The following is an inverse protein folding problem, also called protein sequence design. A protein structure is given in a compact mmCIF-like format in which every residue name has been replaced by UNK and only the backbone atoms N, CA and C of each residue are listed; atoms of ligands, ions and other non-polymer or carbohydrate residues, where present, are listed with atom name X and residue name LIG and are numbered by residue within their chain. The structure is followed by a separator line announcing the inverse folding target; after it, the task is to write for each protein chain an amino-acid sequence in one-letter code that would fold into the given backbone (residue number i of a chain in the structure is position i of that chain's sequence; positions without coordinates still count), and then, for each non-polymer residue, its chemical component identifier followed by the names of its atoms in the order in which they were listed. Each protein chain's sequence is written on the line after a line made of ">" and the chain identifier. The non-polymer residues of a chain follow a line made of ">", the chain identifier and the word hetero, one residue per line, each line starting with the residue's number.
data_IF_799175372311
#
_entry.id   IF_799175372311
#
_cell.length_a   1.000
_cell.length_b   1.000
_cell.length_c   1.000
_cell.angle_alpha   90.00
_cell.angle_beta   90.00
_cell.angle_gamma   90.00
#
_symmetry.space_group_name_H-M   'P 1'
#
loop_
_entity.id
_entity.type
_entity.pdbx_description
1 polymer ?
2 non-polymer ?
#
# COMPACT_ATOMS: atom_id res chain seq x y z
N UNK A 1 26.13 4.22 1.81
CA UNK A 1 24.72 3.89 2.00
C UNK A 1 24.49 2.39 2.19
N UNK A 2 23.74 2.04 3.22
CA UNK A 2 23.51 0.63 3.56
C UNK A 2 22.03 0.26 3.69
N UNK A 3 21.20 0.88 2.86
CA UNK A 3 19.78 0.52 2.76
C UNK A 3 19.30 0.53 1.31
N UNK A 4 18.31 -0.30 1.01
CA UNK A 4 17.75 -0.41 -0.33
C UNK A 4 16.60 0.57 -0.54
N UNK A 5 16.68 1.35 -1.61
CA UNK A 5 15.63 2.31 -1.89
C UNK A 5 14.80 1.84 -3.06
N UNK A 6 13.51 2.10 -2.97
CA UNK A 6 12.55 1.65 -3.95
C UNK A 6 11.55 2.74 -4.19
N UNK A 7 11.19 2.92 -5.45
CA UNK A 7 10.08 3.79 -5.79
C UNK A 7 8.93 2.89 -6.25
N UNK A 8 7.81 2.97 -5.55
CA UNK A 8 6.66 2.15 -5.83
C UNK A 8 5.59 3.02 -6.44
N UNK A 9 5.15 2.68 -7.67
CA UNK A 9 4.09 3.51 -8.25
C UNK A 9 2.75 3.29 -7.58
N UNK A 10 2.07 4.36 -7.17
CA UNK A 10 0.77 4.27 -6.48
C UNK A 10 0.01 5.57 -6.68
N UNK A 11 -1.19 5.50 -7.28
CA UNK A 11 -2.00 6.71 -7.55
C UNK A 11 -2.28 7.44 -6.25
N UNK A 12 -2.76 8.68 -6.34
CA UNK A 12 -2.87 9.47 -5.12
C UNK A 12 -4.15 9.12 -4.36
N UNK A 13 -4.86 8.11 -4.86
CA UNK A 13 -6.15 7.70 -4.30
C UNK A 13 -6.07 6.36 -3.56
N UNK A 14 -5.55 5.34 -4.24
CA UNK A 14 -5.37 4.05 -3.62
C UNK A 14 -4.16 3.97 -2.71
N UNK A 15 -3.51 5.12 -2.50
CA UNK A 15 -2.24 5.18 -1.78
C UNK A 15 -2.30 4.57 -0.39
N UNK A 16 -3.24 5.06 0.43
CA UNK A 16 -3.42 4.52 1.77
C UNK A 16 -3.43 3.01 1.68
N UNK A 17 -4.14 2.50 0.70
CA UNK A 17 -4.33 1.06 0.56
C UNK A 17 -3.06 0.38 0.09
N UNK A 18 -2.30 1.08 -0.76
CA UNK A 18 -1.03 0.53 -1.25
C UNK A 18 -0.11 0.39 -0.06
N UNK A 19 -0.08 1.43 0.76
CA UNK A 19 0.64 1.46 2.04
C UNK A 19 0.35 0.19 2.83
N UNK A 20 -0.93 -0.14 2.98
CA UNK A 20 -1.31 -1.30 3.80
C UNK A 20 -0.82 -2.59 3.16
N UNK A 21 -0.93 -2.69 1.83
CA UNK A 21 -0.53 -3.90 1.13
C UNK A 21 0.93 -4.22 1.46
N UNK A 22 1.73 -3.15 1.45
CA UNK A 22 3.17 -3.24 1.58
C UNK A 22 3.59 -3.69 2.96
N UNK A 23 2.90 -3.14 3.95
CA UNK A 23 3.10 -3.48 5.36
C UNK A 23 2.87 -4.97 5.62
N UNK A 24 1.78 -5.50 5.06
CA UNK A 24 1.43 -6.92 5.17
C UNK A 24 2.43 -7.83 4.45
N UNK A 25 2.86 -7.39 3.27
CA UNK A 25 3.72 -8.15 2.36
C UNK A 25 5.19 -8.20 2.80
N UNK A 26 5.61 -7.21 3.59
CA UNK A 26 6.99 -7.12 4.06
C UNK A 26 7.09 -7.59 5.50
N UNK A 27 5.99 -7.44 6.24
CA UNK A 27 5.91 -7.84 7.65
C UNK A 27 7.04 -7.23 8.48
N UNK A 28 7.23 -5.91 8.35
CA UNK A 28 8.31 -5.23 9.08
C UNK A 28 8.00 -5.30 10.56
N UNK A 29 9.03 -5.45 11.39
CA UNK A 29 8.80 -5.46 12.83
C UNK A 29 8.49 -4.06 13.30
N UNK A 30 9.16 -3.07 12.70
CA UNK A 30 8.87 -1.65 12.96
C UNK A 30 8.90 -0.85 11.66
N UNK A 31 7.87 -0.02 11.44
CA UNK A 31 7.82 0.89 10.30
C UNK A 31 7.64 2.35 10.71
N UNK A 32 8.16 3.26 9.90
CA UNK A 32 7.87 4.67 10.06
C UNK A 32 7.40 5.28 8.75
N UNK A 33 6.23 5.92 8.76
CA UNK A 33 5.61 6.46 7.55
C UNK A 33 5.55 7.98 7.54
N UNK A 34 6.45 8.58 6.78
CA UNK A 34 6.55 10.03 6.75
C UNK A 34 5.57 10.67 5.77
N UNK A 35 4.80 11.62 6.28
CA UNK A 35 3.90 12.39 5.44
C UNK A 35 4.37 13.85 5.37
N UNK A 36 3.52 14.73 4.87
CA UNK A 36 3.90 16.15 4.79
C UNK A 36 3.41 16.94 5.99
N UNK A 37 2.09 16.98 6.19
CA UNK A 37 1.49 17.86 7.18
C UNK A 37 1.12 17.12 8.45
N UNK A 38 0.82 17.89 9.50
CA UNK A 38 0.39 17.32 10.75
C UNK A 38 -0.94 16.61 10.59
N UNK A 39 -1.84 17.21 9.83
CA UNK A 39 -3.19 16.68 9.70
C UNK A 39 -3.19 15.26 9.12
N UNK A 40 -2.34 15.04 8.12
CA UNK A 40 -2.31 13.77 7.42
C UNK A 40 -1.93 12.58 8.31
N UNK A 41 -1.13 12.80 9.34
CA UNK A 41 -0.63 11.69 10.16
C UNK A 41 -1.76 10.95 10.86
N UNK A 42 -2.65 11.70 11.48
CA UNK A 42 -3.79 11.12 12.18
C UNK A 42 -4.74 10.52 11.14
N UNK A 43 -4.90 11.24 10.03
CA UNK A 43 -5.67 10.75 8.89
C UNK A 43 -5.21 9.33 8.52
N UNK A 44 -3.97 9.23 8.07
CA UNK A 44 -3.33 7.96 7.73
C UNK A 44 -3.26 6.97 8.89
N UNK A 45 -2.79 7.41 10.05
CA UNK A 45 -2.68 6.51 11.19
C UNK A 45 -4.01 5.83 11.49
N UNK A 46 -5.11 6.59 11.46
CA UNK A 46 -6.43 6.04 11.76
C UNK A 46 -6.78 4.91 10.80
N UNK A 47 -6.57 5.14 9.51
CA UNK A 47 -6.91 4.18 8.48
C UNK A 47 -6.07 2.91 8.41
N UNK A 48 -4.93 2.89 9.10
CA UNK A 48 -4.10 1.69 9.13
C UNK A 48 -4.62 0.75 10.22
N UNK A 49 -4.98 1.33 11.36
CA UNK A 49 -5.69 0.60 12.40
C UNK A 49 -6.94 0.01 11.78
N UNK A 50 -7.67 0.88 11.08
CA UNK A 50 -8.85 0.48 10.33
C UNK A 50 -8.57 -0.72 9.42
N UNK A 51 -7.32 -0.83 8.98
CA UNK A 51 -6.95 -1.87 8.02
C UNK A 51 -6.20 -3.03 8.66
N UNK A 52 -6.23 -3.11 9.99
CA UNK A 52 -5.66 -4.23 10.71
C UNK A 52 -4.24 -3.99 11.20
N UNK A 53 -3.80 -2.74 11.09
CA UNK A 53 -2.42 -2.40 11.44
C UNK A 53 -2.31 -1.65 12.73
N UNK A 54 -1.43 -2.14 13.63
CA UNK A 54 -1.09 -1.49 14.90
C UNK A 54 -0.36 -0.16 14.68
N UNK A 55 -1.09 0.95 14.48
CA UNK A 55 -0.45 2.22 14.11
C UNK A 55 -0.89 3.43 14.93
N UNK A 56 0.00 4.41 15.06
CA UNK A 56 -0.27 5.62 15.84
C UNK A 56 0.43 6.81 15.22
N UNK A 57 -0.12 8.01 15.43
CA UNK A 57 0.41 9.21 14.74
C UNK A 57 1.33 10.09 15.60
N UNK A 58 1.93 11.11 14.97
CA UNK A 58 3.01 11.89 15.58
C UNK A 58 3.25 13.19 14.79
N UNK A 59 2.95 14.35 15.37
CA UNK A 59 2.77 15.55 14.56
C UNK A 59 3.42 16.85 15.03
N UNK A 60 3.29 17.17 16.31
CA UNK A 60 3.79 18.44 16.82
C UNK A 60 2.91 19.06 17.89
N UNK A 61 1.65 18.64 17.95
CA UNK A 61 0.77 19.02 19.04
C UNK A 61 0.95 17.95 20.10
N UNK A 62 2.14 17.36 20.10
CA UNK A 62 2.50 16.33 21.05
C UNK A 62 3.20 17.02 22.21
N UNK A 63 2.73 16.80 23.43
CA UNK A 63 3.46 17.28 24.60
C UNK A 63 4.36 16.16 25.07
N UNK A 64 5.55 16.52 25.54
CA UNK A 64 6.58 15.56 25.93
C UNK A 64 6.02 14.29 26.57
N UNK A 65 5.00 14.44 27.40
CA UNK A 65 4.39 13.32 28.09
C UNK A 65 3.69 12.35 27.17
N UNK A 66 2.86 12.87 26.27
CA UNK A 66 2.09 12.03 25.35
C UNK A 66 2.81 11.82 24.04
N UNK A 67 4.13 11.67 24.13
CA UNK A 67 4.97 11.40 22.99
C UNK A 67 5.81 10.20 23.35
N UNK A 68 6.05 10.06 24.66
CA UNK A 68 6.93 9.02 25.19
C UNK A 68 6.23 7.68 25.27
N UNK A 69 4.98 7.68 25.69
CA UNK A 69 4.20 6.46 25.73
C UNK A 69 4.25 5.88 24.32
N UNK A 70 3.84 6.70 23.37
CA UNK A 70 3.94 6.39 21.95
C UNK A 70 5.23 5.60 21.67
N UNK A 71 6.38 6.21 21.95
CA UNK A 71 7.67 5.60 21.62
C UNK A 71 7.91 4.29 22.38
N UNK A 72 7.41 4.21 23.61
CA UNK A 72 7.52 3.00 24.40
C UNK A 72 6.82 1.84 23.72
N UNK A 73 5.55 2.07 23.39
CA UNK A 73 4.73 1.07 22.68
C UNK A 73 5.32 0.69 21.33
N UNK A 74 6.06 1.60 20.72
CA UNK A 74 6.58 1.40 19.37
C UNK A 74 7.77 0.44 19.39
N UNK A 75 8.75 0.74 20.25
CA UNK A 75 9.96 -0.06 20.33
C UNK A 75 9.68 -1.46 20.87
N UNK A 76 8.83 -1.51 21.89
CA UNK A 76 8.52 -2.76 22.58
C UNK A 76 7.86 -3.75 21.63
N UNK A 77 6.98 -3.25 20.76
CA UNK A 77 6.31 -4.08 19.77
C UNK A 77 4.80 -3.91 19.78
N UNK A 78 4.32 -3.02 20.63
CA UNK A 78 2.88 -2.80 20.78
C UNK A 78 2.29 -2.08 19.57
N UNK A 79 2.92 -0.97 19.18
CA UNK A 79 2.62 -0.33 17.90
C UNK A 79 3.71 -0.64 16.90
N UNK A 80 3.36 -1.38 15.84
CA UNK A 80 4.30 -1.88 14.85
C UNK A 80 4.57 -0.85 13.72
N UNK A 81 3.82 0.26 13.71
CA UNK A 81 3.88 1.28 12.63
C UNK A 81 3.71 2.71 13.19
N UNK A 82 4.58 3.65 12.81
CA UNK A 82 4.51 5.04 13.32
C UNK A 82 4.43 6.06 12.16
N UNK A 83 3.43 6.95 12.24
CA UNK A 83 3.12 7.89 11.16
C UNK A 83 3.41 9.32 11.62
N UNK A 84 4.35 9.99 10.94
CA UNK A 84 4.88 11.24 11.47
C UNK A 84 5.17 12.32 10.43
N UNK A 85 5.56 13.48 10.91
CA UNK A 85 5.99 14.59 10.06
C UNK A 85 7.49 14.75 10.20
N UNK A 86 8.08 15.56 9.34
CA UNK A 86 9.51 15.79 9.37
C UNK A 86 9.94 16.47 10.66
N UNK A 87 9.01 17.15 11.30
CA UNK A 87 9.31 17.88 12.52
C UNK A 87 9.24 16.96 13.74
N UNK A 88 8.06 16.41 14.03
CA UNK A 88 7.92 15.48 15.14
C UNK A 88 8.80 14.23 14.98
N UNK A 89 9.67 14.20 13.98
CA UNK A 89 10.52 13.04 13.74
C UNK A 89 11.90 13.21 14.34
N UNK A 90 12.45 14.42 14.25
CA UNK A 90 13.77 14.70 14.79
C UNK A 90 13.78 14.57 16.30
N UNK A 91 14.93 14.23 16.85
CA UNK A 91 15.04 13.95 18.26
C UNK A 91 15.83 12.68 18.45
N UNK A 92 16.62 12.65 19.52
CA UNK A 92 17.53 11.54 19.78
C UNK A 92 16.76 10.38 20.43
N UNK A 93 15.45 10.60 20.57
CA UNK A 93 14.53 9.68 21.22
C UNK A 93 13.75 8.85 20.20
N UNK A 94 14.35 8.61 19.04
CA UNK A 94 13.67 7.92 17.95
C UNK A 94 14.39 6.63 17.55
N UNK A 95 13.70 5.49 17.68
CA UNK A 95 14.22 4.14 17.41
C UNK A 95 14.80 3.95 16.01
N UNK A 96 15.45 2.80 15.79
CA UNK A 96 15.84 2.37 14.46
C UNK A 96 14.72 1.46 13.94
N UNK A 97 14.41 1.55 12.65
CA UNK A 97 13.32 0.76 12.09
C UNK A 97 13.75 -0.08 10.88
N UNK A 98 12.82 -0.88 10.39
CA UNK A 98 13.07 -1.83 9.33
C UNK A 98 12.69 -1.21 8.00
N UNK A 99 11.64 -0.38 8.07
CA UNK A 99 11.06 0.23 6.88
C UNK A 99 10.74 1.72 7.06
N UNK A 100 11.13 2.54 6.07
CA UNK A 100 10.64 3.92 5.99
C UNK A 100 9.84 4.10 4.71
N UNK A 101 8.65 4.67 4.80
CA UNK A 101 7.84 4.94 3.62
C UNK A 101 7.58 6.44 3.46
N UNK A 102 7.93 6.96 2.28
CA UNK A 102 7.66 8.34 1.98
C UNK A 102 6.28 8.45 1.36
N UNK A 103 5.28 8.60 2.22
CA UNK A 103 3.91 8.74 1.77
C UNK A 103 3.76 9.89 0.79
N UNK A 104 4.40 11.01 1.10
CA UNK A 104 4.38 12.19 0.25
C UNK A 104 5.83 12.63 0.12
N UNK A 105 6.44 12.47 -1.06
CA UNK A 105 7.89 12.67 -1.17
C UNK A 105 8.42 13.92 -0.45
N UNK A 106 9.71 13.88 -0.07
CA UNK A 106 10.40 14.97 0.67
C UNK A 106 10.40 16.28 -0.10
N UNK A 107 10.08 17.37 0.59
CA UNK A 107 10.03 18.68 -0.04
C UNK A 107 11.44 19.20 -0.28
N UNK A 108 12.43 18.56 0.34
CA UNK A 108 13.81 18.69 -0.10
C UNK A 108 14.66 17.45 0.17
N UNK A 109 15.79 17.38 -0.51
CA UNK A 109 16.68 16.21 -0.44
C UNK A 109 17.50 16.17 0.84
N UNK A 110 17.22 17.09 1.75
CA UNK A 110 17.80 16.99 3.07
C UNK A 110 16.78 16.25 3.91
N UNK A 111 15.52 16.53 3.66
CA UNK A 111 14.47 15.84 4.41
C UNK A 111 14.30 14.37 3.97
N UNK A 112 14.76 14.00 2.76
CA UNK A 112 14.78 12.59 2.36
C UNK A 112 15.87 11.87 3.15
N UNK A 113 17.01 12.52 3.30
CA UNK A 113 18.14 11.84 3.92
C UNK A 113 17.91 11.61 5.40
N UNK A 114 17.30 12.58 6.06
CA UNK A 114 17.01 12.46 7.49
C UNK A 114 15.86 11.48 7.67
N UNK A 115 14.96 11.45 6.70
CA UNK A 115 13.86 10.50 6.73
C UNK A 115 14.39 9.08 6.57
N UNK A 116 15.00 8.81 5.42
CA UNK A 116 15.48 7.48 5.09
C UNK A 116 16.58 6.98 6.03
N UNK A 117 17.50 7.88 6.38
CA UNK A 117 18.64 7.54 7.19
C UNK A 117 18.31 6.69 8.41
N UNK A 118 17.06 6.80 8.88
CA UNK A 118 16.61 6.18 10.13
C UNK A 118 16.35 4.68 9.97
N UNK A 119 17.15 4.00 9.14
CA UNK A 119 16.84 2.63 8.78
C UNK A 119 18.09 1.76 8.69
N UNK A 125 21.40 -3.65 7.07
CA UNK A 125 20.71 -2.49 6.52
C UNK A 125 19.21 -2.65 6.59
N UNK A 126 18.48 -1.61 6.16
CA UNK A 126 17.01 -1.61 6.16
C UNK A 126 16.42 -1.23 4.81
N UNK A 127 15.17 -0.77 4.79
CA UNK A 127 14.48 -0.50 3.51
C UNK A 127 13.74 0.85 3.43
N UNK A 128 13.89 1.52 2.30
CA UNK A 128 13.22 2.80 2.07
C UNK A 128 12.33 2.77 0.81
N UNK A 129 11.11 3.26 0.95
CA UNK A 129 10.12 3.23 -0.13
C UNK A 129 9.45 4.59 -0.35
N UNK A 130 9.41 5.03 -1.61
CA UNK A 130 8.77 6.30 -1.96
C UNK A 130 7.48 6.03 -2.68
N UNK A 131 6.40 6.71 -2.30
CA UNK A 131 5.16 6.57 -3.06
C UNK A 131 5.01 7.74 -4.03
N UNK A 132 4.81 7.40 -5.30
CA UNK A 132 4.51 8.38 -6.34
C UNK A 132 3.41 7.83 -7.24
N UNK A 133 2.63 8.71 -7.86
CA UNK A 133 1.56 8.24 -8.72
C UNK A 133 1.08 9.24 -9.76
N UNK A 134 0.44 10.32 -9.29
CA UNK A 134 -0.08 11.42 -10.10
C UNK A 134 0.92 11.93 -11.14
N UNK A 135 1.77 11.03 -11.63
CA UNK A 135 2.80 11.36 -12.60
C UNK A 135 3.82 12.27 -11.92
N UNK A 136 4.15 11.97 -10.67
CA UNK A 136 5.20 12.70 -9.93
C UNK A 136 6.54 12.21 -10.43
N UNK A 137 6.54 11.39 -11.48
CA UNK A 137 7.76 10.72 -11.94
C UNK A 137 8.96 11.65 -12.10
N UNK A 138 8.74 12.85 -12.61
CA UNK A 138 9.84 13.80 -12.76
C UNK A 138 10.34 14.29 -11.38
N UNK A 139 9.41 14.48 -10.44
CA UNK A 139 9.78 14.91 -9.09
C UNK A 139 10.64 13.85 -8.46
N UNK A 140 10.32 12.61 -8.77
CA UNK A 140 11.08 11.47 -8.31
C UNK A 140 12.51 11.54 -8.85
N UNK A 141 12.68 11.64 -10.17
CA UNK A 141 14.03 11.66 -10.74
C UNK A 141 14.78 12.95 -10.48
N UNK A 142 14.07 13.97 -9.98
CA UNK A 142 14.73 15.16 -9.48
C UNK A 142 15.37 14.82 -8.13
N UNK A 143 14.63 14.08 -7.30
CA UNK A 143 15.16 13.67 -6.00
C UNK A 143 16.41 12.88 -6.26
N UNK A 144 16.31 11.94 -7.19
CA UNK A 144 17.44 11.08 -7.49
C UNK A 144 18.62 11.95 -7.92
N UNK A 145 18.34 13.07 -8.57
CA UNK A 145 19.41 13.96 -8.98
C UNK A 145 19.98 14.67 -7.77
N UNK A 146 19.09 15.20 -6.94
CA UNK A 146 19.50 15.86 -5.69
C UNK A 146 20.33 14.90 -4.84
N UNK A 147 19.71 13.77 -4.51
CA UNK A 147 20.32 12.71 -3.73
C UNK A 147 21.47 12.08 -4.51
N UNK A 148 21.36 12.06 -5.84
CA UNK A 148 22.37 11.41 -6.65
C UNK A 148 22.24 9.89 -6.65
N UNK A 149 21.05 9.38 -6.37
CA UNK A 149 20.82 7.93 -6.48
C UNK A 149 19.61 7.59 -7.34
N UNK A 150 19.71 6.46 -8.02
CA UNK A 150 18.62 5.94 -8.84
C UNK A 150 17.77 4.91 -8.08
N UNK A 151 16.62 5.34 -7.57
CA UNK A 151 15.73 4.43 -6.85
C UNK A 151 15.21 3.36 -7.79
N UNK A 152 15.45 2.10 -7.43
CA UNK A 152 14.86 0.99 -8.19
C UNK A 152 13.33 1.10 -8.17
N UNK A 153 12.71 1.13 -9.36
CA UNK A 153 11.26 1.13 -9.46
C UNK A 153 10.76 -0.27 -9.13
N UNK A 154 9.78 -0.37 -8.24
CA UNK A 154 9.17 -1.67 -7.92
C UNK A 154 7.64 -1.66 -7.95
N UNK A 155 7.06 -2.75 -8.48
CA UNK A 155 5.62 -2.96 -8.50
C UNK A 155 5.04 -3.09 -7.09
N UNK A 156 3.83 -2.54 -6.91
CA UNK A 156 3.17 -2.72 -5.62
C UNK A 156 2.72 -4.18 -5.55
N UNK A 157 2.41 -4.69 -4.35
CA UNK A 157 2.04 -6.12 -4.24
C UNK A 157 0.70 -6.44 -4.92
N UNK A 158 0.61 -7.57 -5.62
CA UNK A 158 -0.65 -8.01 -6.20
C UNK A 158 -1.67 -8.32 -5.12
N UNK A 159 -2.96 -8.22 -5.46
CA UNK A 159 -3.98 -8.51 -4.45
C UNK A 159 -3.76 -9.91 -3.87
N UNK A 160 -3.40 -10.85 -4.74
CA UNK A 160 -3.08 -12.20 -4.30
C UNK A 160 -1.90 -12.23 -3.33
N UNK A 161 -0.82 -11.52 -3.68
CA UNK A 161 0.35 -11.40 -2.81
C UNK A 161 -0.18 -10.98 -1.42
N UNK A 162 -0.97 -9.90 -1.39
CA UNK A 162 -1.53 -9.33 -0.16
C UNK A 162 -2.24 -10.36 0.71
N UNK A 163 -3.20 -11.05 0.10
CA UNK A 163 -4.00 -12.01 0.85
C UNK A 163 -3.16 -13.10 1.50
N UNK A 164 -2.23 -13.70 0.76
CA UNK A 164 -1.38 -14.66 1.43
C UNK A 164 -0.65 -13.99 2.60
N UNK A 165 -0.42 -12.68 2.50
CA UNK A 165 0.23 -11.97 3.60
C UNK A 165 -0.71 -11.80 4.80
N UNK A 166 -1.92 -11.30 4.58
CA UNK A 166 -2.88 -11.22 5.68
C UNK A 166 -2.87 -12.57 6.37
N UNK A 167 -3.33 -13.57 5.64
CA UNK A 167 -3.41 -14.96 6.10
C UNK A 167 -2.19 -15.33 6.92
N UNK A 168 -1.02 -15.15 6.36
CA UNK A 168 0.23 -15.51 7.03
C UNK A 168 0.33 -14.83 8.40
N UNK A 169 0.11 -13.52 8.43
CA UNK A 169 0.07 -12.77 9.70
C UNK A 169 -1.01 -13.32 10.59
N UNK A 170 -2.20 -13.48 10.01
CA UNK A 170 -3.33 -14.00 10.78
C UNK A 170 -3.02 -15.32 11.45
N UNK A 171 -2.25 -16.17 10.77
CA UNK A 171 -1.88 -17.47 11.37
C UNK A 171 -0.95 -17.32 12.57
N UNK A 172 0.14 -16.57 12.39
CA UNK A 172 1.12 -16.40 13.46
C UNK A 172 0.45 -15.81 14.68
N UNK A 173 -0.61 -15.06 14.43
CA UNK A 173 -1.38 -14.38 15.46
C UNK A 173 -2.21 -15.42 16.17
N UNK A 174 -2.69 -16.40 15.42
CA UNK A 174 -3.49 -17.46 16.02
C UNK A 174 -2.65 -18.31 16.97
N UNK A 175 -1.42 -18.61 16.56
CA UNK A 175 -0.55 -19.47 17.36
C UNK A 175 -0.17 -18.85 18.71
N UNK A 176 -0.71 -17.66 18.98
CA UNK A 176 -0.39 -16.86 20.17
C UNK A 176 -1.47 -16.94 21.24
N UNK A 177 -2.54 -17.65 20.92
CA UNK A 177 -3.68 -17.71 21.82
C UNK A 177 -3.54 -18.89 22.77
N UNK A 178 -3.53 -18.61 24.07
CA UNK A 178 -3.45 -19.67 25.06
C UNK A 178 -4.53 -20.71 24.80
N UNK A 179 -4.25 -21.95 25.19
CA UNK A 179 -5.20 -23.05 25.08
C UNK A 179 -6.45 -22.79 25.92
N UNK A 180 -6.30 -22.01 26.99
CA UNK A 180 -7.42 -21.65 27.85
C UNK A 180 -8.38 -20.73 27.10
N UNK A 181 -7.83 -19.67 26.49
CA UNK A 181 -8.66 -18.81 25.65
C UNK A 181 -9.42 -19.65 24.61
N UNK A 182 -8.67 -20.35 23.76
CA UNK A 182 -9.29 -20.94 22.59
C UNK A 182 -10.12 -22.18 22.91
N UNK A 183 -9.74 -22.89 23.96
CA UNK A 183 -10.53 -24.06 24.36
C UNK A 183 -11.95 -23.64 24.77
N UNK A 184 -12.07 -22.42 25.28
CA UNK A 184 -13.36 -21.80 25.58
C UNK A 184 -14.32 -21.85 24.39
N UNK A 185 -13.77 -21.97 23.18
CA UNK A 185 -14.63 -21.93 22.01
C UNK A 185 -14.60 -23.26 21.27
N UNK A 186 -13.88 -24.24 21.82
CA UNK A 186 -13.80 -25.56 21.19
C UNK A 186 -15.17 -26.24 20.97
N UNK A 187 -16.22 -25.75 21.62
CA UNK A 187 -17.55 -26.27 21.30
C UNK A 187 -18.06 -25.67 20.00
N UNK A 188 -18.18 -24.34 19.97
CA UNK A 188 -18.63 -23.66 18.76
C UNK A 188 -17.80 -24.02 17.53
N UNK A 189 -16.47 -24.01 17.65
CA UNK A 189 -15.67 -24.41 16.50
C UNK A 189 -16.06 -25.84 16.12
N UNK A 190 -16.40 -26.65 17.11
CA UNK A 190 -16.76 -28.03 16.84
C UNK A 190 -18.05 -28.12 16.04
N UNK A 191 -19.04 -27.33 16.47
CA UNK A 191 -20.34 -27.21 15.79
C UNK A 191 -20.11 -26.98 14.29
N UNK A 192 -19.17 -26.09 13.98
CA UNK A 192 -18.94 -25.69 12.58
C UNK A 192 -18.42 -26.85 11.76
N UNK A 193 -17.33 -27.46 12.23
CA UNK A 193 -16.70 -28.54 11.48
C UNK A 193 -17.70 -29.66 11.25
N UNK A 194 -18.48 -29.94 12.28
CA UNK A 194 -19.49 -30.97 12.20
C UNK A 194 -20.41 -30.70 10.99
N UNK A 195 -21.14 -29.59 11.06
CA UNK A 195 -22.12 -29.25 10.03
C UNK A 195 -21.49 -28.81 8.70
N UNK A 196 -20.16 -28.91 8.62
CA UNK A 196 -19.43 -28.48 7.44
C UNK A 196 -19.76 -27.06 6.98
N UNK A 197 -19.90 -26.11 7.92
CA UNK A 197 -20.26 -24.73 7.55
C UNK A 197 -19.05 -23.91 7.12
N UNK A 198 -18.54 -24.22 5.93
CA UNK A 198 -17.30 -23.61 5.43
C UNK A 198 -17.49 -22.15 4.97
N UNK A 199 -18.67 -21.84 4.46
CA UNK A 199 -19.05 -20.46 4.14
C UNK A 199 -18.94 -19.61 5.40
N UNK A 200 -19.46 -20.12 6.52
CA UNK A 200 -19.47 -19.36 7.77
C UNK A 200 -18.06 -18.98 8.18
N UNK A 201 -17.18 -19.97 8.11
CA UNK A 201 -15.76 -19.75 8.39
C UNK A 201 -15.17 -18.70 7.48
N UNK A 202 -15.49 -18.75 6.20
CA UNK A 202 -15.02 -17.70 5.27
C UNK A 202 -15.45 -16.33 5.80
N UNK A 203 -16.75 -16.18 6.09
CA UNK A 203 -17.25 -14.95 6.71
C UNK A 203 -16.34 -14.55 7.87
N UNK A 204 -16.11 -15.45 8.83
CA UNK A 204 -15.22 -15.09 9.94
C UNK A 204 -13.95 -14.39 9.44
N UNK A 205 -13.24 -15.06 8.52
CA UNK A 205 -12.01 -14.53 7.94
C UNK A 205 -12.16 -13.13 7.36
N UNK A 206 -13.19 -12.92 6.54
CA UNK A 206 -13.48 -11.58 6.03
C UNK A 206 -13.50 -10.56 7.16
N UNK A 207 -14.28 -10.82 8.21
CA UNK A 207 -14.39 -9.91 9.37
C UNK A 207 -13.06 -9.44 9.88
N UNK A 208 -12.06 -10.30 9.77
CA UNK A 208 -10.74 -10.04 10.34
C UNK A 208 -9.83 -9.42 9.30
N UNK A 209 -9.96 -9.92 8.07
CA UNK A 209 -9.02 -9.60 7.03
C UNK A 209 -9.52 -8.46 6.16
N UNK A 210 -10.73 -8.00 6.46
CA UNK A 210 -11.23 -6.77 5.88
C UNK A 210 -11.86 -6.88 4.50
N UNK A 211 -12.17 -8.10 4.07
CA UNK A 211 -12.94 -8.32 2.86
C UNK A 211 -12.56 -7.55 1.59
N UNK A 212 -13.53 -7.46 0.67
CA UNK A 212 -13.25 -7.08 -0.72
C UNK A 212 -12.64 -5.69 -0.91
N UNK A 213 -11.51 -5.64 -1.63
CA UNK A 213 -10.91 -4.39 -2.08
C UNK A 213 -11.62 -3.94 -3.35
N UNK A 214 -11.62 -2.62 -3.58
CA UNK A 214 -12.18 -2.04 -4.80
C UNK A 214 -11.25 -2.24 -5.99
N UNK A 215 -11.86 -2.43 -7.17
CA UNK A 215 -11.12 -2.46 -8.42
C UNK A 215 -10.78 -1.02 -8.80
N UNK A 216 -9.53 -0.62 -8.59
CA UNK A 216 -9.13 0.77 -8.85
C UNK A 216 -8.27 0.89 -10.10
N UNK A 217 -8.42 2.01 -10.81
CA UNK A 217 -7.59 2.31 -11.96
C UNK A 217 -6.18 2.68 -11.51
N UNK A 218 -5.18 2.20 -12.25
CA UNK A 218 -3.81 2.53 -11.93
C UNK A 218 -3.35 3.84 -12.57
N UNK A 219 -4.28 4.54 -13.22
CA UNK A 219 -3.98 5.84 -13.80
C UNK A 219 -4.60 6.98 -12.99
N UNK A 220 -5.73 6.70 -12.33
CA UNK A 220 -6.50 7.75 -11.70
C UNK A 220 -6.75 7.47 -10.24
N UNK A 221 -6.28 6.30 -9.79
CA UNK A 221 -6.58 5.84 -8.45
C UNK A 221 -8.08 5.69 -8.25
N UNK A 222 -8.84 5.84 -9.33
CA UNK A 222 -10.29 5.83 -9.27
C UNK A 222 -10.83 4.40 -9.32
N UNK A 223 -11.98 4.16 -8.68
CA UNK A 223 -12.56 2.82 -8.63
C UNK A 223 -13.61 2.66 -9.73
N UNK A 224 -13.92 1.41 -10.08
CA UNK A 224 -14.75 1.14 -11.24
C UNK A 224 -13.93 1.05 -12.53
N UNK A 225 -12.61 0.93 -12.38
CA UNK A 225 -11.73 0.82 -13.53
C UNK A 225 -10.66 -0.25 -13.31
N UNK A 226 -10.33 -0.94 -14.39
CA UNK A 226 -9.16 -1.82 -14.39
C UNK A 226 -8.21 -1.39 -15.50
N UNK A 227 -7.08 -0.81 -15.11
CA UNK A 227 -6.10 -0.29 -16.05
C UNK A 227 -5.48 -1.41 -16.89
N UNK A 228 -5.30 -1.15 -18.18
CA UNK A 228 -4.78 -2.14 -19.13
C UNK A 228 -3.49 -1.69 -19.86
N UNK A 229 -2.86 -2.62 -20.58
CA UNK A 229 -1.78 -2.30 -21.50
C UNK A 229 -2.25 -2.72 -22.89
N UNK A 230 -2.20 -1.78 -23.83
CA UNK A 230 -2.69 -2.01 -25.18
C UNK A 230 -1.66 -1.64 -26.25
N UNK A 231 -1.28 -2.62 -27.06
CA UNK A 231 -0.38 -2.39 -28.19
C UNK A 231 -1.01 -2.93 -29.46
N UNK A 232 -0.71 -2.30 -30.58
CA UNK A 232 -1.26 -2.72 -31.85
C UNK A 232 -0.66 -1.99 -33.03
N UNK A 233 -0.85 -2.54 -34.24
CA UNK A 233 -0.31 -1.93 -35.46
C UNK A 233 -0.85 -0.52 -35.63
N UNK A 234 0.05 0.42 -35.95
CA UNK A 234 -0.32 1.82 -36.17
C UNK A 234 -1.43 2.26 -35.23
N UNK A 235 -1.38 1.76 -34.00
CA UNK A 235 -2.38 2.06 -33.01
C UNK A 235 -2.12 3.42 -32.39
N UNK A 236 -2.96 4.38 -32.71
CA UNK A 236 -2.94 5.64 -31.96
C UNK A 236 -4.18 5.68 -31.09
N UNK A 237 -4.27 6.68 -30.24
CA UNK A 237 -5.40 6.82 -29.33
C UNK A 237 -6.72 6.69 -30.09
N UNK A 238 -6.96 7.57 -31.07
CA UNK A 238 -8.29 7.57 -31.70
C UNK A 238 -8.71 6.17 -32.16
N UNK A 239 -7.74 5.42 -32.69
CA UNK A 239 -7.98 4.08 -33.22
C UNK A 239 -8.27 3.09 -32.08
N UNK A 240 -7.26 2.81 -31.26
CA UNK A 240 -7.48 2.09 -30.02
C UNK A 240 -8.86 2.40 -29.41
N UNK A 241 -9.24 3.67 -29.37
CA UNK A 241 -10.53 4.06 -28.78
C UNK A 241 -11.72 3.67 -29.66
N UNK A 242 -11.62 3.92 -30.96
CA UNK A 242 -12.66 3.50 -31.89
C UNK A 242 -12.84 1.97 -31.92
N UNK A 243 -11.74 1.23 -31.78
CA UNK A 243 -11.81 -0.24 -31.69
C UNK A 243 -12.60 -0.72 -30.45
N UNK A 244 -12.35 -0.07 -29.32
CA UNK A 244 -13.02 -0.41 -28.07
C UNK A 244 -14.49 0.01 -28.09
N UNK A 245 -14.78 1.21 -28.62
CA UNK A 245 -16.14 1.70 -28.67
C UNK A 245 -16.97 0.90 -29.68
N UNK A 246 -16.29 0.36 -30.69
CA UNK A 246 -16.92 -0.51 -31.66
C UNK A 246 -17.40 -1.81 -31.01
N UNK A 247 -16.66 -2.26 -30.00
CA UNK A 247 -17.05 -3.45 -29.23
C UNK A 247 -18.01 -3.04 -28.12
N UNK A 248 -18.57 -1.83 -28.22
CA UNK A 248 -19.50 -1.29 -27.22
C UNK A 248 -19.02 -1.28 -25.78
N UNK A 249 -17.77 -0.89 -25.56
CA UNK A 249 -17.20 -0.83 -24.21
C UNK A 249 -17.27 0.58 -23.59
N UNK A 250 -17.09 0.66 -22.27
CA UNK A 250 -16.94 1.94 -21.60
C UNK A 250 -15.45 2.22 -21.44
N UNK A 251 -14.98 3.31 -22.04
CA UNK A 251 -13.56 3.67 -21.97
C UNK A 251 -13.35 4.84 -21.03
N UNK A 252 -12.41 4.68 -20.10
CA UNK A 252 -12.01 5.76 -19.22
C UNK A 252 -10.65 6.33 -19.59
N UNK A 253 -9.88 6.68 -18.57
CA UNK A 253 -8.60 7.35 -18.75
C UNK A 253 -7.84 6.53 -19.78
N UNK A 254 -7.54 7.15 -20.91
CA UNK A 254 -6.58 6.59 -21.82
C UNK A 254 -5.37 7.52 -21.66
N UNK A 255 -4.20 6.93 -21.47
CA UNK A 255 -2.94 7.66 -21.56
C UNK A 255 -1.96 6.84 -22.41
N UNK A 256 -0.87 7.48 -22.86
CA UNK A 256 0.12 6.79 -23.69
C UNK A 256 1.22 6.07 -22.92
N UNK A 257 1.39 4.80 -23.25
CA UNK A 257 2.33 3.91 -22.58
C UNK A 257 3.61 3.73 -23.37
N UNK A 258 4.51 2.92 -22.82
CA UNK A 258 5.76 2.60 -23.49
C UNK A 258 5.55 1.40 -24.42
N UNK A 259 5.30 1.69 -25.69
CA UNK A 259 5.06 0.65 -26.67
C UNK A 259 3.58 0.41 -26.87
N UNK A 260 2.78 1.37 -26.44
CA UNK A 260 1.33 1.27 -26.57
C UNK A 260 0.65 2.32 -25.73
N UNK A 261 -0.61 2.07 -25.40
CA UNK A 261 -1.37 2.97 -24.53
C UNK A 261 -1.84 2.22 -23.28
N UNK A 262 -2.07 2.96 -22.20
CA UNK A 262 -2.80 2.43 -21.05
C UNK A 262 -4.26 2.84 -21.20
N UNK A 263 -5.17 1.94 -20.84
CA UNK A 263 -6.60 2.22 -21.01
C UNK A 263 -7.50 1.54 -19.98
N UNK A 264 -8.08 2.33 -19.10
CA UNK A 264 -9.06 1.82 -18.15
C UNK A 264 -10.28 1.25 -18.86
N UNK A 265 -10.67 0.05 -18.46
CA UNK A 265 -11.97 -0.49 -18.86
C UNK A 265 -12.64 -0.95 -17.59
N UNK A 266 -13.91 -1.31 -17.70
CA UNK A 266 -14.64 -1.71 -16.50
C UNK A 266 -14.14 -3.06 -15.99
N UNK A 267 -14.13 -3.23 -14.66
CA UNK A 267 -13.69 -4.44 -13.94
C UNK A 267 -14.30 -5.72 -14.50
N UNK A 268 -15.49 -5.61 -15.06
CA UNK A 268 -16.22 -6.77 -15.52
C UNK A 268 -15.97 -7.06 -16.99
N UNK A 269 -15.85 -5.99 -17.78
CA UNK A 269 -15.69 -6.12 -19.22
C UNK A 269 -14.61 -7.13 -19.58
N UNK A 270 -14.85 -7.89 -20.65
CA UNK A 270 -13.86 -8.81 -21.18
C UNK A 270 -13.49 -8.44 -22.61
N UNK A 271 -12.20 -8.06 -22.82
CA UNK A 271 -11.70 -7.42 -24.05
C UNK A 271 -11.03 -8.36 -25.06
N UNK A 272 -11.75 -8.67 -26.15
CA UNK A 272 -11.16 -9.35 -27.30
C UNK A 272 -11.39 -8.56 -28.58
N UNK A 273 -10.43 -7.71 -28.93
CA UNK A 273 -10.50 -6.96 -30.17
C UNK A 273 -9.46 -7.49 -31.15
N UNK A 274 -9.92 -7.93 -32.31
CA UNK A 274 -9.04 -8.54 -33.28
C UNK A 274 -7.77 -7.70 -33.48
N UNK A 275 -6.63 -8.39 -33.50
CA UNK A 275 -5.35 -7.77 -33.82
C UNK A 275 -4.72 -7.00 -32.67
N UNK A 276 -5.55 -6.57 -31.74
CA UNK A 276 -5.09 -5.75 -30.62
C UNK A 276 -4.78 -6.61 -29.40
N UNK A 277 -3.65 -6.33 -28.76
CA UNK A 277 -3.16 -7.18 -27.69
C UNK A 277 -3.37 -6.56 -26.31
N UNK A 278 -4.31 -7.14 -25.55
CA UNK A 278 -4.77 -6.56 -24.29
C UNK A 278 -4.44 -7.39 -23.04
N UNK A 279 -3.62 -6.82 -22.18
CA UNK A 279 -3.30 -7.43 -20.89
C UNK A 279 -3.58 -6.40 -19.81
N UNK A 280 -3.81 -6.86 -18.57
CA UNK A 280 -3.84 -5.92 -17.44
C UNK A 280 -2.42 -5.49 -17.03
N UNK A 281 -2.31 -4.49 -16.15
CA UNK A 281 -0.99 -3.97 -15.76
C UNK A 281 -0.56 -4.44 -14.37
#
# INVERSE_FOLDING_TARGET
>A
VTYEEEAVPAPVRGRLEVLSDLLYVASPDRAMVFTRTKAETEEIAQGLLRLGHPAQALHGDMSQGERERVMGAFRQGEVRVLVATDVAARGLDIPQVDLVVHYRMPDRAEAYQHRSGRTGRAGRGGRVVLLYGPRERRDVEALERAVGRRFKRVNPPTPEEVLEAKWRHLLARLARVPEKDYRLYQDFAGRLFAEGRVEVVAALLALLLGGAPAERSLLTGEEGWRTYKATGPRLSLPRLVALLKGQGLEVGKVAEAEGGFYVDLRPEARPEVAGLRLEPARRVEGLLEIPSRTRRPARA
#
